data_IF_385091484927
#
_entry.id   IF_385091484927
#
_cell.length_a   1.000
_cell.length_b   1.000
_cell.length_c   1.000
_cell.angle_alpha   90.00
_cell.angle_beta   90.00
_cell.angle_gamma   90.00
#
_symmetry.space_group_name_H-M   'P 1'
#
loop_
_entity.id
_entity.type
_entity.pdbx_description
1 polymer ?
#
# COMPACT_ATOMS: atom_id res chain seq x y z
N UNK A 1 39.47 -40.09 -76.29
CA UNK A 1 39.02 -40.64 -74.74
C UNK A 1 39.62 -39.03 -74.08
N UNK A 2 38.02 -38.27 -74.03
CA UNK A 2 38.51 -36.89 -73.30
C UNK A 2 38.18 -37.03 -71.82
N UNK A 3 39.43 -36.32 -71.50
CA UNK A 3 39.06 -35.79 -70.09
C UNK A 3 38.51 -34.45 -70.01
N UNK A 4 37.45 -34.09 -69.57
CA UNK A 4 36.75 -32.67 -69.22
C UNK A 4 37.78 -32.14 -67.71
N UNK A 5 38.00 -31.44 -67.34
CA UNK A 5 38.55 -30.79 -66.12
C UNK A 5 37.69 -30.03 -65.79
N UNK A 6 37.07 -30.02 -64.89
CA UNK A 6 35.78 -29.16 -64.19
C UNK A 6 36.72 -28.23 -63.04
N UNK A 7 36.76 -27.05 -63.18
CA UNK A 7 37.23 -25.94 -62.48
C UNK A 7 36.28 -25.53 -61.79
N UNK A 8 36.04 -25.93 -60.50
CA UNK A 8 35.46 -25.63 -59.06
C UNK A 8 35.93 -24.40 -58.79
N UNK A 9 35.72 -23.07 -59.10
CA UNK A 9 35.46 -21.70 -58.39
C UNK A 9 34.55 -21.67 -56.83
N UNK A 10 35.48 -21.89 -56.19
CA UNK A 10 35.35 -21.51 -54.73
C UNK A 10 35.03 -20.39 -54.16
N UNK A 11 33.65 -19.83 -54.03
CA UNK A 11 33.32 -18.26 -54.19
C UNK A 11 33.43 -18.74 -52.34
N UNK A 12 33.97 -17.56 -51.51
CA UNK A 12 34.38 -17.54 -50.15
C UNK A 12 33.20 -16.38 -49.99
N UNK A 13 31.88 -16.48 -49.66
CA UNK A 13 30.86 -15.54 -48.87
C UNK A 13 31.19 -15.37 -47.39
N UNK A 14 32.01 -13.97 -47.30
CA UNK A 14 31.84 -13.22 -45.96
C UNK A 14 30.65 -13.12 -45.57
N UNK A 15 30.17 -13.38 -44.34
CA UNK A 15 29.12 -13.45 -44.09
C UNK A 15 29.51 -12.08 -42.99
N UNK A 16 29.69 -11.18 -43.49
CA UNK A 16 29.55 -10.33 -41.78
C UNK A 16 28.49 -10.41 -41.05
N UNK A 17 28.32 -10.60 -40.08
CA UNK A 17 27.38 -10.81 -38.90
C UNK A 17 27.48 -9.33 -37.88
N UNK A 18 26.65 -8.43 -38.58
CA UNK A 18 26.96 -7.29 -37.79
C UNK A 18 25.47 -8.13 -36.56
N UNK A 19 26.26 -8.08 -35.28
CA UNK A 19 25.43 -8.27 -34.17
C UNK A 19 25.69 -6.77 -33.49
N UNK A 20 24.20 -6.17 -33.93
CA UNK A 20 23.78 -5.29 -33.14
C UNK A 20 23.39 -5.93 -31.54
N UNK A 21 23.91 -5.58 -30.64
CA UNK A 21 23.95 -5.96 -29.18
C UNK A 21 22.69 -4.61 -28.95
N UNK A 22 21.47 -4.46 -29.22
CA UNK A 22 20.59 -3.65 -28.39
C UNK A 22 20.35 -3.93 -27.17
N UNK A 23 21.11 -3.43 -26.13
CA UNK A 23 20.36 -4.03 -24.91
C UNK A 23 18.92 -3.16 -24.26
N UNK A 24 18.00 -3.95 -24.63
CA UNK A 24 16.35 -3.49 -24.12
C UNK A 24 16.93 -1.86 -23.08
N UNK A 25 16.28 -1.14 -23.42
CA UNK A 25 16.18 0.11 -22.54
C UNK A 25 16.09 -0.17 -21.17
N UNK A 26 16.98 -0.14 -20.17
CA UNK A 26 16.73 0.00 -18.95
C UNK A 26 15.89 0.93 -18.31
N UNK A 27 14.49 0.11 -18.10
CA UNK A 27 13.27 0.73 -17.72
C UNK A 27 13.91 0.86 -16.41
N UNK A 28 14.36 2.99 -16.18
CA UNK A 28 14.27 3.50 -14.64
C UNK A 28 12.89 3.13 -13.90
N UNK A 29 13.20 2.42 -13.14
CA UNK A 29 11.82 2.89 -11.85
C UNK A 29 11.88 3.79 -11.59
N UNK A 30 11.04 4.67 -11.70
CA UNK A 30 11.03 6.06 -10.98
C UNK A 30 11.38 5.44 -9.42
N UNK A 31 12.65 6.07 -9.12
CA UNK A 31 13.40 6.46 -7.52
C UNK A 31 11.73 7.01 -7.12
N UNK A 32 10.71 6.16 -6.33
CA UNK A 32 9.61 6.66 -5.28
C UNK A 32 10.54 7.44 -4.64
N UNK A 33 10.68 8.68 -4.61
CA UNK A 33 11.11 9.23 -3.54
C UNK A 33 10.53 9.08 -2.64
N UNK A 34 11.06 8.36 -1.48
CA UNK A 34 10.82 8.12 -0.22
C UNK A 34 10.66 9.23 0.64
N UNK A 35 10.31 10.09 0.61
CA UNK A 35 10.04 11.34 1.61
C UNK A 35 9.64 10.80 2.94
N UNK A 36 10.08 10.80 3.89
CA UNK A 36 10.18 10.51 5.01
C UNK A 36 9.02 11.11 5.76
N UNK A 37 8.33 10.13 6.35
CA UNK A 37 6.72 11.25 6.64
C UNK A 37 7.25 11.76 8.09
N UNK A 38 7.18 13.27 8.40
CA UNK A 38 6.95 13.68 9.43
C UNK A 38 6.13 14.10 10.21
N UNK A 39 5.03 14.25 9.83
CA UNK A 39 3.44 14.27 10.59
C UNK A 39 2.73 13.71 10.59
N UNK A 40 1.76 13.64 11.19
CA UNK A 40 0.55 12.63 10.85
C UNK A 40 -0.38 13.22 9.77
N UNK A 41 -0.36 12.73 8.75
CA UNK A 41 -1.68 12.83 7.79
C UNK A 41 -3.13 11.90 8.23
N UNK A 42 -3.97 12.35 8.05
CA UNK A 42 -5.34 12.00 7.93
C UNK A 42 -5.96 12.51 6.31
N UNK A 43 -6.13 11.66 5.51
CA UNK A 43 -6.97 12.65 4.09
C UNK A 43 -8.08 11.79 3.94
N UNK A 44 -9.17 12.72 3.86
CA UNK A 44 -10.65 11.94 3.34
C UNK A 44 -10.74 11.97 2.35
N UNK A 45 -11.15 10.37 1.40
CA UNK A 45 -10.61 10.12 0.33
C UNK A 45 -12.27 9.89 0.15
N UNK A 46 -13.55 9.70 1.25
CA UNK A 46 -14.77 9.42 0.28
C UNK A 46 -15.63 9.69 1.88
N UNK A 47 -16.59 10.52 2.04
CA UNK A 47 -17.51 10.30 2.55
C UNK A 47 -19.21 10.08 2.33
N UNK A 48 -19.69 8.97 2.58
CA UNK A 48 -21.34 9.06 1.45
C UNK A 48 -22.45 8.10 2.67
N UNK A 49 -23.44 8.59 1.91
CA UNK A 49 -24.31 7.82 2.73
C UNK A 49 -24.89 6.43 1.89
N UNK A 50 -24.71 5.19 2.92
CA UNK A 50 -25.19 4.33 2.22
C UNK A 50 -26.30 4.03 1.61
N UNK A 51 -26.75 3.47 0.39
CA UNK A 51 -27.65 3.54 -0.28
C UNK A 51 -28.96 2.44 0.37
N UNK A 52 -28.10 1.47 0.60
CA UNK A 52 -29.11 -0.20 1.33
C UNK A 52 -29.73 0.36 2.86
N UNK A 53 -29.22 1.29 3.26
CA UNK A 53 -29.57 1.29 4.64
C UNK A 53 -29.82 3.27 5.03
N UNK A 54 -30.70 3.45 5.62
CA UNK A 54 -30.78 5.32 5.91
C UNK A 54 -30.30 5.48 7.13
N UNK A 55 -30.32 6.91 7.00
CA UNK A 55 -29.11 7.26 8.01
C UNK A 55 -27.81 6.46 8.52
N UNK A 56 -27.21 6.26 7.87
CA UNK A 56 -25.84 5.63 7.79
C UNK A 56 -24.63 6.07 6.34
N UNK A 57 -24.11 6.05 7.12
CA UNK A 57 -22.99 7.12 6.36
C UNK A 57 -21.34 5.68 5.98
N UNK A 58 -20.82 6.01 5.20
CA UNK A 58 -19.62 5.49 4.84
C UNK A 58 -18.38 6.24 4.98
N UNK A 59 -17.05 6.19 5.25
CA UNK A 59 -16.13 7.64 5.50
C UNK A 59 -14.87 6.25 5.15
N UNK A 60 -14.16 7.02 4.58
CA UNK A 60 -12.88 6.12 3.90
C UNK A 60 -12.10 7.23 4.06
N UNK A 61 -10.50 6.81 4.71
CA UNK A 61 -9.34 7.74 5.16
C UNK A 61 -7.74 7.36 4.37
N UNK A 62 -7.21 7.90 3.84
CA UNK A 62 -6.33 7.31 3.85
C UNK A 62 -5.39 8.07 4.90
N UNK A 63 -4.58 7.46 5.52
CA UNK A 63 -3.70 7.48 7.22
C UNK A 63 -1.86 7.22 6.23
N UNK A 64 -1.26 8.48 7.55
CA UNK A 64 0.23 8.12 7.66
C UNK A 64 0.43 8.59 8.61
N UNK A 65 0.98 7.70 9.61
CA UNK A 65 1.82 7.65 10.77
C UNK A 65 3.38 8.01 10.33
N UNK A 66 4.05 9.00 11.02
CA UNK A 66 5.44 8.79 11.14
C UNK A 66 5.90 7.66 11.74
N UNK A 67 7.36 7.59 11.91
CA UNK A 67 7.76 6.31 13.29
C UNK A 67 7.66 7.12 14.14
N UNK A 68 7.64 5.91 15.64
CA UNK A 68 7.87 6.55 16.78
C UNK A 68 6.39 7.54 17.49
N UNK A 69 5.33 7.46 16.79
CA UNK A 69 4.39 8.13 16.93
C UNK A 69 3.13 6.88 17.48
N UNK A 70 2.50 7.92 18.87
CA UNK A 70 1.59 6.97 18.89
C UNK A 70 0.20 7.59 19.31
N UNK A 71 -1.17 7.22 18.24
CA UNK A 71 -1.86 7.52 18.35
C UNK A 71 -2.95 7.43 19.37
N UNK A 72 -3.42 8.41 19.89
CA UNK A 72 -4.14 8.39 21.82
C UNK A 72 -5.52 7.34 22.29
N UNK A 73 -5.65 7.05 23.10
CA UNK A 73 -6.71 5.75 23.26
C UNK A 73 -7.95 6.26 22.53
N UNK A 74 -8.90 6.03 22.04
CA UNK A 74 -10.43 6.82 21.39
C UNK A 74 -11.33 5.58 20.62
N UNK A 75 -12.36 5.68 20.12
CA UNK A 75 -12.98 4.69 19.45
C UNK A 75 -13.97 5.29 18.93
N UNK A 76 -14.80 4.22 18.11
CA UNK A 76 -15.05 4.97 16.84
C UNK A 76 -16.56 4.16 17.14
N UNK A 77 -17.73 5.49 16.79
CA UNK A 77 -19.13 5.45 16.96
C UNK A 77 -19.55 4.36 15.99
N UNK A 78 -19.07 3.80 14.86
CA UNK A 78 -19.45 2.89 14.40
C UNK A 78 -17.84 1.35 14.32
N UNK A 79 -18.20 0.85 12.90
CA UNK A 79 -16.92 -0.05 12.98
C UNK A 79 -16.39 0.41 12.13
N UNK A 80 -14.85 0.08 12.43
CA UNK A 80 -13.59 0.20 11.53
C UNK A 80 -12.86 -0.59 10.60
N UNK A 81 -12.40 -0.87 9.57
CA UNK A 81 -11.93 -1.57 9.29
C UNK A 81 -10.61 -0.68 7.88
N UNK A 82 -9.66 -1.54 9.31
CA UNK A 82 -7.94 -1.14 8.51
C UNK A 82 -7.22 -1.89 7.42
N UNK A 83 -6.88 -1.49 6.13
CA UNK A 83 -6.08 -2.11 4.97
C UNK A 83 -5.10 -1.36 5.07
N UNK A 84 -3.52 -2.10 6.12
CA UNK A 84 -2.24 -1.63 5.29
C UNK A 84 -1.49 -1.79 4.39
N UNK A 85 -0.94 -0.75 3.91
CA UNK A 85 -0.31 -0.29 3.35
C UNK A 85 0.82 -0.80 3.12
N UNK A 86 1.87 -0.30 4.19
CA UNK A 86 2.98 0.11 4.00
C UNK A 86 2.99 -0.38 5.90
N UNK A 87 4.09 -0.46 6.05
CA UNK A 87 4.97 -0.49 7.56
C UNK A 87 4.27 -1.50 8.37
N UNK A 88 4.87 -1.24 9.88
CA UNK A 88 3.72 -2.26 11.03
C UNK A 88 3.75 -0.82 12.29
N UNK A 89 2.73 -1.81 12.83
CA UNK A 89 2.52 -1.07 14.29
C UNK A 89 2.02 -1.92 15.45
N UNK A 90 1.68 -1.67 16.40
CA UNK A 90 1.20 -2.12 17.68
C UNK A 90 -0.34 -1.40 17.75
N UNK A 91 -1.49 -2.07 17.44
CA UNK A 91 -2.72 -2.41 17.90
C UNK A 91 -2.96 -2.97 19.08
N UNK A 92 -3.39 -1.67 20.12
CA UNK A 92 -4.28 -2.32 21.22
C UNK A 92 -5.38 -2.12 21.42
N UNK A 93 -6.46 -3.14 21.63
CA UNK A 93 -7.52 -2.78 22.51
C UNK A 93 -7.40 -2.87 23.29
N UNK A 94 -8.66 -2.33 24.11
CA UNK A 94 -8.76 -2.57 25.84
C UNK A 94 -9.33 -4.17 26.12
N UNK A 95 -8.61 -4.37 26.87
CA UNK A 95 -8.93 -5.88 27.43
C UNK A 95 -8.02 -6.77 26.49
N UNK A 96 -7.79 -6.81 25.51
CA UNK A 96 -7.39 -8.11 24.70
C UNK A 96 -5.38 -7.46 24.82
N UNK A 97 -4.93 -9.14 24.32
CA UNK A 97 -3.44 -8.12 24.26
C UNK A 97 -3.18 -7.63 23.23
N UNK A 98 -2.31 -6.92 22.95
CA UNK A 98 -1.69 -6.32 22.37
C UNK A 98 -1.58 -7.26 20.88
N UNK A 99 -1.37 -6.47 19.07
CA UNK A 99 -0.87 -7.14 18.28
C UNK A 99 -0.46 -6.31 17.66
N UNK A 100 0.81 -6.78 16.84
CA UNK A 100 1.34 -6.44 15.56
C UNK A 100 0.81 -6.88 13.97
N UNK A 101 0.12 -5.47 13.54
CA UNK A 101 -0.34 -5.14 12.55
C UNK A 101 0.91 -4.91 11.07
N UNK A 102 0.75 -5.30 10.05
CA UNK A 102 2.37 -4.68 8.84
C UNK A 102 1.25 -5.12 7.52
N UNK A 103 2.15 -4.29 6.49
CA UNK A 103 1.83 -4.04 5.47
C UNK A 103 0.62 -5.56 5.00
N UNK A 104 -0.25 -5.12 4.13
CA UNK A 104 -1.00 -6.84 3.69
C UNK A 104 -1.94 -7.12 4.71
N UNK A 105 -1.94 -6.62 5.72
CA UNK A 105 -3.00 -7.40 7.14
C UNK A 105 -4.39 -6.58 6.85
N UNK A 106 -5.38 -6.81 7.26
CA UNK A 106 -7.16 -6.47 7.28
C UNK A 106 -7.12 -6.57 9.02
N UNK A 107 -7.60 -5.63 9.66
CA UNK A 107 -7.95 -5.42 10.84
C UNK A 107 -9.57 -4.74 10.96
N UNK A 108 -10.33 -5.46 11.44
CA UNK A 108 -11.61 -4.77 11.91
C UNK A 108 -11.30 -4.32 13.57
N UNK A 109 -11.56 -3.44 14.00
CA UNK A 109 -12.09 -2.70 15.19
C UNK A 109 -13.41 -2.79 15.07
N UNK A 110 -13.67 -3.69 16.77
CA UNK A 110 -15.46 -3.65 16.58
C UNK A 110 -16.25 -1.88 17.18
N UNK A 111 -17.05 -2.19 16.91
CA UNK A 111 -18.05 -1.13 17.32
C UNK A 111 -17.67 -0.29 18.33
N UNK A 112 -17.32 1.04 18.75
CA UNK A 112 -17.65 1.19 20.13
C UNK A 112 -16.25 0.84 21.08
N UNK A 113 -15.07 0.03 20.23
CA UNK A 113 -14.20 -0.89 21.01
C UNK A 113 -12.91 0.42 21.41
N UNK A 114 -12.63 0.71 22.75
CA UNK A 114 -11.72 1.69 23.02
C UNK A 114 -10.19 1.23 22.32
N UNK A 115 -9.47 1.60 22.04
CA UNK A 115 -8.25 1.06 20.99
C UNK A 115 -6.96 2.34 20.86
N UNK A 116 -5.66 1.91 20.64
CA UNK A 116 -4.28 2.79 20.49
C UNK A 116 -4.01 2.48 19.40
N UNK A 117 -3.11 2.55 18.74
CA UNK A 117 -2.00 2.42 17.71
C UNK A 117 -0.68 3.08 17.76
N UNK A 118 0.28 2.64 17.97
CA UNK A 118 1.53 3.07 17.63
C UNK A 118 2.80 2.76 16.71
N UNK A 119 3.06 3.31 16.18
CA UNK A 119 4.37 3.11 14.99
C UNK A 119 5.63 2.89 16.12
N UNK A 120 6.57 2.20 15.71
CA UNK A 120 8.03 2.12 16.76
C UNK A 120 8.77 2.77 15.68
N UNK A 121 9.75 2.09 14.82
CA UNK A 121 10.70 1.94 13.86
C UNK A 121 10.64 2.58 12.41
N UNK A 122 9.71 2.58 11.86
CA UNK A 122 9.01 2.97 10.71
C UNK A 122 8.10 3.67 10.44
N UNK A 123 7.54 3.98 9.13
CA UNK A 123 6.25 4.55 8.70
C UNK A 123 4.94 3.54 8.39
N UNK A 124 4.12 3.80 8.81
CA UNK A 124 2.54 3.28 8.49
C UNK A 124 1.62 3.95 7.50
N UNK A 125 1.16 3.10 6.46
CA UNK A 125 0.18 3.47 5.66
C UNK A 125 -0.77 2.94 5.80
N UNK A 126 -1.95 3.36 5.67
CA UNK A 126 -3.26 2.55 5.59
C UNK A 126 -4.42 3.14 4.97
N UNK A 127 -5.21 2.33 4.44
CA UNK A 127 -6.87 2.77 4.29
C UNK A 127 -7.49 2.23 5.35
N UNK A 128 -8.63 3.43 5.51
CA UNK A 128 -9.28 3.27 6.70
C UNK A 128 -10.78 3.10 6.58
N UNK A 129 -11.45 2.78 6.77
CA UNK A 129 -12.66 2.12 6.10
C UNK A 129 -13.44 2.37 7.48
N UNK A 130 -14.53 3.20 7.88
CA UNK A 130 -15.80 3.20 9.12
C UNK A 130 -16.81 3.10 8.37
N UNK A 131 -17.88 2.55 8.90
CA UNK A 131 -19.57 3.08 8.79
C UNK A 131 -19.95 3.10 10.11
N UNK A 132 -20.92 4.07 9.99
CA UNK A 132 -21.55 4.96 11.42
C UNK A 132 -22.48 5.78 11.09
N UNK A 133 -23.36 5.83 12.35
CA UNK A 133 -24.43 6.58 11.89
C UNK A 133 -24.50 8.14 11.73
N UNK A 134 -24.86 8.47 10.24
CA UNK A 134 -24.83 9.67 9.41
C UNK A 134 -24.62 10.92 10.79
N UNK A 135 -23.43 12.08 11.04
CA UNK A 135 -23.40 13.19 11.68
C UNK A 135 -22.70 13.05 12.73
N UNK A 136 -22.67 11.76 13.13
CA UNK A 136 -21.31 10.92 14.49
C UNK A 136 -20.28 11.53 14.21
N UNK A 137 -19.57 12.24 15.38
CA UNK A 137 -17.99 12.47 14.72
C UNK A 137 -16.85 11.00 14.62
N UNK A 138 -16.26 11.30 13.51
CA UNK A 138 -15.09 10.14 13.32
C UNK A 138 -14.52 9.33 14.20
N UNK A 139 -14.28 10.32 15.57
CA UNK A 139 -13.59 9.52 16.26
C UNK A 139 -13.71 10.09 17.78
N UNK A 140 -13.71 9.44 19.26
CA UNK A 140 -14.07 9.84 20.48
C UNK A 140 -12.93 9.82 21.40
N UNK A 141 -12.11 10.53 21.59
CA UNK A 141 -10.63 10.16 22.36
C UNK A 141 -11.86 9.91 23.99
N UNK A 142 -10.86 9.07 24.43
CA UNK A 142 -10.37 8.81 26.14
C UNK A 142 -9.46 9.78 27.10
N UNK A 143 -10.40 10.36 27.71
CA UNK A 143 -9.53 11.12 28.84
C UNK A 143 -9.16 10.50 29.70
#
# INVERSE_FOLDING_TARGET
MNKIIIFTAFAAFFLISCSSNTEPPKQENPELNEQEITSLKIENLLRHSLELTEGVEVVMDYLEIPKNTTLPAHYHPGEEFVYVLQGSGELSLKDQSKIIVKAGDVVKVPLKHIHSFSTIDEEYKAIVFRVHEKGQPDRILIE
#
